data_IF_953847610988
#
_entry.id   IF_953847610988
#
_cell.length_a   1.000
_cell.length_b   1.000
_cell.length_c   1.000
_cell.angle_alpha   90.00
_cell.angle_beta   90.00
_cell.angle_gamma   90.00
#
_symmetry.space_group_name_H-M   'P 1'
#
loop_
_entity.id
_entity.type
_entity.pdbx_description
1 polymer ?
#
# COMPACT_ATOMS: atom_id res chain seq x y z
N UNK A 1 8.52 -7.10 6.89
CA UNK A 1 9.08 -5.75 6.63
C UNK A 1 9.55 -5.36 5.39
N UNK A 2 9.16 -4.18 5.08
CA UNK A 2 9.49 -3.96 3.27
C UNK A 2 10.43 -2.48 3.53
N UNK A 3 11.13 -2.62 1.79
CA UNK A 3 12.11 -1.39 1.98
C UNK A 3 11.51 0.14 0.97
N UNK A 4 10.11 -0.57 0.55
CA UNK A 4 9.54 1.03 0.12
C UNK A 4 9.68 1.31 -1.44
N UNK A 5 10.25 0.32 -1.97
CA UNK A 5 10.50 0.48 -3.08
C UNK A 5 9.41 -0.44 -3.87
N UNK A 6 8.46 0.24 -4.86
CA UNK A 6 7.56 -0.40 -5.37
C UNK A 6 7.63 -1.70 -6.55
N UNK A 7 7.43 -2.25 -6.46
CA UNK A 7 7.80 -4.05 -7.30
C UNK A 7 6.77 -3.64 -8.55
N UNK A 8 5.39 -3.53 -8.58
CA UNK A 8 4.33 -3.14 -9.40
C UNK A 8 3.12 -2.25 -8.66
N UNK A 9 2.46 -2.15 -9.85
CA UNK A 9 1.00 -1.27 -9.81
C UNK A 9 0.01 -2.27 -10.07
N UNK A 10 -0.59 -2.58 -9.07
CA UNK A 10 -1.86 -3.88 -8.64
C UNK A 10 -3.12 -3.26 -9.33
N UNK A 11 -4.33 -4.17 -9.92
CA UNK A 11 -5.10 -3.36 -10.01
C UNK A 11 -6.76 -4.31 -8.87
N UNK A 12 -7.20 -3.98 -8.16
CA UNK A 12 -8.35 -4.26 -7.34
C UNK A 12 -9.34 -4.55 -8.15
N UNK A 13 -9.60 -6.19 -8.37
CA UNK A 13 -10.34 -6.99 -9.05
C UNK A 13 -11.72 -6.88 -8.42
N UNK A 14 -11.85 -7.17 -7.00
CA UNK A 14 -12.70 -7.30 -6.43
C UNK A 14 -12.77 -6.48 -5.01
N UNK A 15 -14.14 -6.54 -4.13
CA UNK A 15 -13.87 -5.77 -3.10
C UNK A 15 -15.11 -6.04 -2.03
N UNK A 16 -15.09 -7.35 -1.19
CA UNK A 16 -15.91 -8.27 -0.63
C UNK A 16 -16.13 -7.94 0.69
N UNK A 17 -17.42 -8.12 1.28
CA UNK A 17 -17.23 -8.24 2.72
C UNK A 17 -16.78 -9.62 3.30
N UNK A 18 -15.90 -9.33 4.35
CA UNK A 18 -15.46 -10.47 5.23
C UNK A 18 -16.11 -10.44 6.66
N UNK A 19 -16.18 -11.52 7.84
CA UNK A 19 -16.45 -11.36 8.92
C UNK A 19 -15.66 -10.43 10.28
N UNK A 20 -14.62 -9.98 9.76
CA UNK A 20 -13.74 -9.03 10.65
C UNK A 20 -13.59 -7.38 9.46
N UNK A 21 -13.94 -7.74 8.32
CA UNK A 21 -13.80 -6.37 7.52
C UNK A 21 -14.03 -6.39 6.36
N UNK A 22 -12.75 -6.52 5.41
CA UNK A 22 -13.42 -6.48 3.84
C UNK A 22 -11.93 -7.60 3.43
N UNK A 23 -12.46 -8.09 2.15
CA UNK A 23 -11.58 -9.20 1.39
C UNK A 23 -11.30 -8.44 -0.36
N UNK A 24 -9.73 -7.66 -0.36
CA UNK A 24 -9.19 -7.61 -1.18
C UNK A 24 -9.40 -8.41 -2.53
N UNK A 25 -9.54 -8.33 -3.80
CA UNK A 25 -8.41 -9.65 -4.80
C UNK A 25 -7.85 -8.60 -5.48
N UNK A 26 -6.75 -8.65 -5.92
CA UNK A 26 -5.61 -7.63 -6.71
C UNK A 26 -5.17 -8.44 -7.80
N UNK A 27 -5.38 -8.50 -8.75
CA UNK A 27 -4.10 -8.45 -9.71
C UNK A 27 -3.02 -7.78 -9.93
N UNK A 28 -1.95 -8.39 -10.59
CA UNK A 28 -0.54 -8.08 -10.01
C UNK A 28 0.24 -9.13 -11.11
N UNK A 29 1.58 -8.32 -11.57
CA UNK A 29 2.37 -8.69 -12.36
C UNK A 29 3.66 -9.24 -11.63
N UNK A 30 3.86 -9.18 -9.98
CA UNK A 30 4.44 -9.96 -9.26
C UNK A 30 4.52 -11.24 -9.27
N UNK A 31 5.46 -11.81 -9.15
CA UNK A 31 5.81 -13.46 -9.08
C UNK A 31 4.95 -13.91 -8.08
N UNK A 32 3.65 -14.45 -8.05
CA UNK A 32 3.00 -15.59 -7.06
C UNK A 32 3.10 -16.75 -6.93
N UNK A 33 4.07 -16.86 -7.56
CA UNK A 33 4.88 -18.85 -7.19
C UNK A 33 5.62 -19.06 -6.25
N UNK A 34 6.00 -17.54 -5.59
CA UNK A 34 6.67 -17.39 -4.95
C UNK A 34 6.11 -17.20 -3.01
N UNK A 35 4.64 -16.67 -3.94
CA UNK A 35 4.27 -16.28 -2.81
C UNK A 35 3.09 -17.69 -1.68
N UNK A 36 2.77 -17.73 -0.66
CA UNK A 36 2.09 -18.60 0.16
C UNK A 36 0.88 -17.87 0.99
N UNK A 37 0.25 -18.68 1.15
CA UNK A 37 -0.75 -18.08 1.90
C UNK A 37 -0.41 -18.22 3.96
N UNK A 38 -0.44 -16.63 4.22
CA UNK A 38 0.07 -16.46 5.18
C UNK A 38 1.45 -15.37 4.86
N UNK A 39 1.81 -15.41 3.68
CA UNK A 39 3.32 -14.28 3.40
C UNK A 39 2.48 -13.37 3.08
N UNK A 40 3.24 -12.10 4.02
CA UNK A 40 2.87 -10.63 3.44
C UNK A 40 3.26 -9.79 2.43
N UNK A 41 2.13 -9.09 2.03
CA UNK A 41 2.24 -8.00 0.75
C UNK A 41 1.95 -6.63 1.26
N UNK A 42 2.78 -5.10 0.77
CA UNK A 42 2.35 -4.17 0.88
C UNK A 42 1.09 -3.66 -0.01
N UNK A 43 0.13 -3.31 -0.23
CA UNK A 43 -0.65 -3.03 -0.83
C UNK A 43 -0.63 -1.16 -0.12
N UNK A 44 -0.04 -0.21 -1.29
CA UNK A 44 -0.11 1.14 -0.55
C UNK A 44 0.12 0.90 0.93
N UNK A 45 1.38 0.44 1.15
CA UNK A 45 2.55 0.35 2.39
C UNK A 45 1.68 0.30 3.42
N UNK A 46 0.47 -0.54 3.00
CA UNK A 46 -0.34 -1.20 4.00
C UNK A 46 -0.17 -3.12 4.03
N UNK A 47 0.64 -3.10 5.61
CA UNK A 47 1.00 -4.74 5.37
C UNK A 47 -0.04 -5.53 5.21
N UNK A 48 -0.60 -6.41 4.49
CA UNK A 48 -1.81 -7.31 4.25
C UNK A 48 -0.98 -9.06 4.47
N UNK A 49 -1.89 -9.88 4.95
CA UNK A 49 -1.70 -11.21 4.72
C UNK A 49 -2.41 -11.48 3.91
N UNK A 50 -1.27 -12.36 2.91
CA UNK A 50 -2.42 -13.29 2.05
C UNK A 50 -3.29 -14.24 2.31
N UNK A 51 -4.16 -14.13 1.93
CA UNK A 51 -5.34 -15.34 2.08
C UNK A 51 -5.52 -16.39 1.33
N UNK A 52 -4.93 -16.67 -0.29
CA UNK A 52 -4.94 -17.44 -1.07
C UNK A 52 -4.85 -16.49 -2.32
N UNK A 53 -4.50 -17.30 -3.44
CA UNK A 53 -3.96 -16.69 -5.02
C UNK A 53 -4.71 -18.12 -5.76
N UNK A 54 -4.73 -16.98 -7.05
CA UNK A 54 -5.22 -17.70 -8.45
C UNK A 54 -4.63 -17.12 -9.63
N UNK A 55 -4.24 -17.81 -10.56
CA UNK A 55 -2.97 -17.07 -11.12
C UNK A 55 -2.42 -16.19 -11.09
N UNK A 56 -3.26 -14.94 -11.77
CA UNK A 56 -2.39 -13.42 -11.13
C UNK A 56 -3.13 -12.38 -10.58
N UNK A 57 -3.27 -13.30 -9.34
CA UNK A 57 -4.34 -12.23 -8.24
C UNK A 57 -3.91 -12.66 -7.04
N UNK A 58 -3.80 -12.22 -6.12
CA UNK A 58 -3.97 -12.55 -4.62
C UNK A 58 -4.77 -12.24 -4.12
N UNK A 59 -5.55 -12.29 -2.74
CA UNK A 59 -6.24 -12.06 -2.06
C UNK A 59 -6.20 -11.92 -0.35
N UNK A 60 -6.20 -11.08 0.15
CA UNK A 60 -5.91 -10.17 1.31
C UNK A 60 -7.14 -9.87 2.48
N UNK A 61 -7.17 -10.11 3.31
CA UNK A 61 -8.16 -9.75 4.33
C UNK A 61 -7.33 -8.46 4.93
N UNK A 62 -8.78 -7.18 5.14
CA UNK A 62 -8.07 -5.98 5.78
C UNK A 62 -8.68 -5.69 7.09
N UNK A 63 -8.62 -5.45 8.30
CA UNK A 63 -8.37 -5.29 9.71
C UNK A 63 -9.64 -3.58 9.22
N UNK A 64 -10.82 -4.09 10.53
CA UNK A 64 -11.46 -2.38 10.43
C UNK A 64 -10.15 -1.69 10.97
N UNK A 65 -9.19 -2.11 11.81
CA UNK A 65 -8.21 -0.56 12.10
C UNK A 65 -7.60 -0.44 10.90
N UNK A 66 -7.10 -1.12 9.86
CA UNK A 66 -6.60 -0.81 8.88
C UNK A 66 -7.51 0.22 7.97
N UNK A 67 -8.70 -0.66 7.84
CA UNK A 67 -9.78 0.39 6.95
C UNK A 67 -10.06 2.22 7.76
N UNK A 68 -9.64 2.03 8.67
CA UNK A 68 -9.73 3.27 9.73
C UNK A 68 -8.79 4.41 9.34
N UNK A 69 -7.63 3.18 9.25
CA UNK A 69 -6.01 4.23 9.69
C UNK A 69 -5.41 4.10 7.97
N UNK A 70 -6.03 3.83 6.71
CA UNK A 70 -6.00 4.05 5.22
C UNK A 70 -6.70 4.18 4.27
N UNK A 71 -6.09 4.65 3.23
CA UNK A 71 -6.84 5.02 1.77
C UNK A 71 -7.89 3.39 1.46
N UNK A 72 -7.57 2.33 2.09
CA UNK A 72 -8.26 1.13 1.81
C UNK A 72 -9.65 0.84 2.34
N UNK A 73 -10.31 1.83 2.86
CA UNK A 73 -11.74 2.17 2.73
C UNK A 73 -12.23 2.81 2.08
N UNK A 74 -11.30 3.77 0.57
CA UNK A 74 -12.09 3.99 -0.49
C UNK A 74 -12.05 2.65 -1.64
N UNK A 75 -11.04 1.80 -1.14
CA UNK A 75 -10.87 0.78 -2.02
C UNK A 75 -12.25 0.13 -3.28
N UNK A 76 -11.56 -0.04 -4.21
CA UNK A 76 -12.83 0.06 -5.39
C UNK A 76 -12.77 -0.44 -6.68
N UNK A 77 -13.13 -1.38 -7.03
CA UNK A 77 -12.71 -2.40 -8.27
C UNK A 77 -12.23 -1.48 -9.31
N UNK A 78 -11.20 -1.80 -10.20
CA UNK A 78 -10.75 -1.24 -10.97
C UNK A 78 -9.89 -0.05 -10.71
N UNK A 79 -9.95 0.15 -9.22
CA UNK A 79 -8.53 1.21 -8.91
C UNK A 79 -7.29 0.66 -8.78
N UNK A 80 -6.64 1.24 -8.84
CA UNK A 80 -4.78 1.43 -8.97
C UNK A 80 -4.35 1.12 -7.51
N UNK A 81 -3.17 0.07 -7.09
CA UNK A 81 -2.68 0.15 -5.92
C UNK A 81 -0.99 -0.56 -5.95
N UNK A 82 -0.41 0.53 -5.34
CA UNK A 82 1.00 0.01 -5.38
C UNK A 82 1.26 -1.25 -4.15
N UNK A 83 1.98 -2.35 -4.78
CA UNK A 83 2.58 -3.85 -4.37
C UNK A 83 3.82 -3.69 -3.91
N UNK A 84 3.88 -4.36 -3.07
CA UNK A 84 5.47 -4.79 -2.56
C UNK A 84 5.40 -6.00 -1.76
N UNK A 85 6.47 -7.28 -2.09
CA UNK A 85 6.69 -8.43 -1.25
C UNK A 85 7.51 -8.29 0.27
N UNK A 86 7.06 -8.65 1.00
CA UNK A 86 7.72 -8.88 1.82
C UNK A 86 9.55 -9.01 2.03
N UNK A 87 10.11 -8.35 2.71
CA UNK A 87 11.60 -8.93 2.58
C UNK A 87 11.96 -10.16 3.11
N UNK A 88 12.97 -11.13 2.10
CA UNK A 88 13.73 -11.76 2.50
C UNK A 88 14.99 -11.53 2.87
N UNK A 89 15.69 -12.17 3.57
CA UNK A 89 17.04 -12.19 4.76
C UNK A 89 18.32 -11.37 3.67
N UNK A 90 18.14 -12.48 2.46
CA UNK A 90 19.11 -12.02 1.44
C UNK A 90 18.72 -11.46 0.82
N UNK A 91 17.28 -10.47 0.81
CA UNK A 91 17.27 -9.25 -0.53
C UNK A 91 17.92 -8.09 0.01
N UNK A 92 18.45 -7.22 -1.16
CA UNK A 92 19.16 -5.82 -0.68
C UNK A 92 18.23 -5.14 -0.35
N UNK A 93 18.48 -4.11 0.88
CA UNK A 93 18.05 -3.04 1.50
C UNK A 93 17.97 -2.02 0.28
N UNK A 94 17.48 -1.87 -0.92
CA UNK A 94 17.88 -0.38 -1.45
C UNK A 94 17.33 0.26 -0.84
N UNK A 95 16.36 0.87 -0.11
CA UNK A 95 15.56 1.87 0.28
C UNK A 95 15.46 1.86 1.80
N UNK A 96 14.47 1.98 2.88
CA UNK A 96 14.87 2.08 4.07
C UNK A 96 13.47 1.19 4.80
N UNK A 97 13.80 0.89 5.80
CA UNK A 97 12.96 -0.22 6.56
C UNK A 97 11.86 0.38 6.92
N UNK A 98 10.78 -0.02 5.97
CA UNK A 98 8.87 0.28 6.31
C UNK A 98 8.36 -1.47 7.41
N UNK A 99 7.96 -0.65 8.19
CA UNK A 99 7.24 -1.30 8.50
C UNK A 99 5.98 -2.11 8.31
N UNK A 100 5.35 -1.33 6.96
CA UNK A 100 3.93 -1.65 6.34
C UNK A 100 2.86 -1.19 7.68
N UNK A 101 3.03 -0.52 8.95
CA UNK A 101 1.91 0.04 9.64
C UNK A 101 1.69 1.16 9.17
N UNK A 102 0.51 1.83 8.78
CA UNK A 102 0.19 3.14 8.33
C UNK A 102 -0.45 3.84 9.63
N UNK A 103 0.23 4.77 10.16
CA UNK A 103 0.25 5.63 10.97
C UNK A 103 -2.14 6.15 10.55
N UNK A 104 -2.00 7.11 9.40
CA UNK A 104 -2.96 7.55 9.64
C UNK A 104 -3.06 8.26 7.47
N UNK A 105 -3.97 8.99 7.42
CA UNK A 105 -4.16 9.15 5.67
C UNK A 105 -3.22 10.76 5.25
N UNK A 106 -2.59 11.25 4.30
CA UNK A 106 -2.18 12.31 4.08
C UNK A 106 -3.58 12.88 2.74
N UNK A 107 -3.28 14.57 2.60
CA UNK A 107 -3.95 14.49 1.29
C UNK A 107 -3.01 15.51 0.90
N UNK A 108 -2.65 15.17 -0.82
CA UNK A 108 -1.60 15.71 -1.91
C UNK A 108 -2.15 17.50 -1.98
N UNK A 109 -2.07 18.32 -1.11
CA UNK A 109 -2.03 20.00 -1.04
C UNK A 109 -1.98 20.50 -2.77
N UNK A 110 -0.67 20.09 -3.03
CA UNK A 110 -0.12 20.73 -4.50
C UNK A 110 1.01 19.85 -4.93
N UNK A 111 0.91 19.28 -6.65
CA UNK A 111 1.59 18.82 -7.63
C UNK A 111 2.35 19.83 -8.31
N UNK A 112 3.63 19.90 -8.11
CA UNK A 112 4.45 21.40 -9.01
C UNK A 112 5.28 20.42 -10.15
N UNK A 113 4.98 20.86 -11.62
CA UNK A 113 6.42 20.21 -12.05
C UNK A 113 7.45 21.25 -11.18
N UNK A 114 8.93 20.31 -11.38
CA UNK A 114 9.83 20.51 -11.34
C UNK A 114 11.06 19.89 -12.30
N UNK A 115 11.59 20.35 -13.13
CA UNK A 115 12.21 19.95 -14.27
C UNK A 115 11.91 18.23 -14.80
N UNK A 116 12.30 17.37 -14.45
CA UNK A 116 12.00 16.04 -14.77
C UNK A 116 11.30 15.35 -13.61
N UNK A 117 10.94 16.39 -12.84
CA UNK A 117 10.01 15.66 -11.59
C UNK A 117 9.15 15.81 -11.06
N UNK A 118 8.48 15.34 -10.04
CA UNK A 118 7.64 16.18 -9.73
C UNK A 118 7.74 16.56 -8.41
N UNK A 119 7.46 17.79 -7.31
CA UNK A 119 6.92 18.22 -5.98
C UNK A 119 5.54 18.29 -5.49
N UNK A 120 5.70 17.27 -4.79
CA UNK A 120 4.08 17.05 -4.01
C UNK A 120 4.13 18.31 -3.03
N UNK A 121 3.44 18.68 -2.72
CA UNK A 121 3.02 18.96 -0.96
C UNK A 121 1.79 18.71 -0.25
N UNK A 122 2.21 17.78 0.75
CA UNK A 122 0.97 16.73 1.43
C UNK A 122 0.95 17.56 2.82
N UNK A 123 -0.42 17.20 2.89
CA UNK A 123 -0.95 17.86 5.23
C UNK A 123 -1.42 16.88 5.62
N UNK A 124 -0.99 16.30 6.33
CA UNK A 124 -0.98 14.69 7.10
C UNK A 124 -2.07 15.37 7.94
N UNK A 125 -3.19 14.45 7.52
CA UNK A 125 -4.16 14.14 8.54
C UNK A 125 -4.06 13.74 9.63
N UNK A 126 -4.37 13.93 11.22
CA UNK A 126 -4.32 13.16 12.34
C UNK A 126 -5.71 12.93 12.55
N UNK A 127 -6.42 11.59 12.09
CA UNK A 127 -7.87 11.29 12.89
C UNK A 127 -8.08 11.57 14.01
N UNK A 128 -7.26 12.55 14.66
CA UNK A 128 -7.08 13.30 15.80
C UNK A 128 -6.81 14.63 15.98
N UNK A 129 -8.21 15.64 16.31
CA UNK A 129 -7.94 16.91 16.29
C UNK A 129 -7.00 17.34 16.05
N UNK A 130 -6.61 18.17 15.31
CA UNK A 130 -5.72 19.19 15.02
C UNK A 130 -5.03 19.05 13.58
N UNK A 131 -4.50 19.41 12.82
CA UNK A 131 -3.81 19.45 11.77
C UNK A 131 -2.50 19.82 12.05
N UNK A 132 -1.45 19.43 11.66
CA UNK A 132 0.02 19.81 11.76
C UNK A 132 0.37 19.34 10.44
N UNK A 133 1.22 20.61 9.76
CA UNK A 133 1.47 20.23 8.64
C UNK A 133 3.03 19.77 8.42
N UNK A 134 2.96 18.69 8.02
CA UNK A 134 4.68 18.61 7.13
C UNK A 134 5.29 18.11 5.82
N UNK A 135 6.39 19.15 5.46
CA UNK A 135 6.26 18.74 4.00
C UNK A 135 6.96 17.66 3.83
N UNK A 136 6.78 17.00 2.70
CA UNK A 136 7.60 15.61 2.49
C UNK A 136 7.73 15.46 1.47
N UNK A 137 9.16 15.85 0.64
CA UNK A 137 10.20 16.27 -0.55
C UNK A 137 10.11 14.49 -0.91
N UNK A 138 9.17 14.21 -1.98
CA UNK A 138 9.85 12.51 -2.28
C UNK A 138 10.90 13.31 -3.42
N UNK A 139 11.99 12.91 -3.60
CA UNK A 139 12.72 12.95 -5.08
C UNK A 139 12.32 11.63 -5.75
N UNK A 140 11.71 11.09 -7.11
CA UNK A 140 11.59 10.54 -7.70
C UNK A 140 12.58 10.89 -9.12
N UNK A 141 13.95 10.09 -9.20
CA UNK A 141 14.50 9.94 -10.64
C UNK A 141 13.90 9.14 -10.99
#
# INVERSE_FOLDING_TARGET
>A
MFTGLIQDVGRIRAVDPAAGGMRLTVSTRLDLRAVRTGDSIAVDGVCLTVVGRSGDAFRAEVSPETLRRSTLATARPGGEVNLETALKMSDPLGGHLVSGHVDGTGEIAEILPEGNSWRYRAWKYSMSSGARGSSIQSNCQ
#
